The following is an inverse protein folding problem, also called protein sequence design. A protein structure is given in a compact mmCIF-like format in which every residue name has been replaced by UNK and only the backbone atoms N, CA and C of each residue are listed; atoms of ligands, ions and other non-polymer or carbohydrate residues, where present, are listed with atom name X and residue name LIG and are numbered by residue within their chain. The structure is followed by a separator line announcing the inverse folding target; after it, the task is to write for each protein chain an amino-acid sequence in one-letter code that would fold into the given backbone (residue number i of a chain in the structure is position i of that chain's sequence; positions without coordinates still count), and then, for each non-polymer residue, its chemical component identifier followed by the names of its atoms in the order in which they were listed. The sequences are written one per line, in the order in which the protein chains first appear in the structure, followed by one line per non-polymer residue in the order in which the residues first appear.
data_IF_461253333260
#
_entry.id   IF_461253333260
#
_cell.length_a   1.000
_cell.length_b   1.000
_cell.length_c   1.000
_cell.angle_alpha   90.00
_cell.angle_beta   90.00
_cell.angle_gamma   90.00
#
_symmetry.space_group_name_H-M   'P 1'
#
loop_
_entity.id
_entity.type
_entity.pdbx_description
1 polymer ?
#
# COMPACT_ATOMS: atom_id res chain seq x y z
N UNK A 1 -12.97 66.28 25.48
CA UNK A 1 -12.33 66.00 23.72
C UNK A 1 -11.50 65.01 24.52
N UNK A 2 -11.37 63.55 24.59
CA UNK A 2 -10.64 62.64 25.24
C UNK A 2 -9.79 61.85 23.58
N UNK A 3 -8.47 62.28 23.63
CA UNK A 3 -7.85 61.50 22.61
C UNK A 3 -7.19 60.83 23.08
N UNK A 4 -7.80 59.32 22.74
CA UNK A 4 -7.17 57.64 23.18
C UNK A 4 -5.96 57.81 21.94
N UNK A 5 -5.02 57.65 23.00
CA UNK A 5 -3.57 56.77 22.61
C UNK A 5 -3.73 55.99 22.58
N UNK A 6 -3.68 55.11 21.09
CA UNK A 6 -3.62 53.98 20.77
C UNK A 6 -1.82 53.82 20.77
N UNK A 7 -1.19 52.88 21.89
CA UNK A 7 -0.02 52.94 21.58
C UNK A 7 0.34 51.60 20.62
N UNK A 8 1.24 52.31 20.35
CA UNK A 8 1.87 52.19 18.88
C UNK A 8 2.42 50.62 19.00
N UNK A 9 3.42 49.99 20.28
CA UNK A 9 3.11 48.68 20.62
C UNK A 9 2.50 47.40 20.00
N UNK A 10 0.71 48.05 20.36
CA UNK A 10 -0.04 47.24 19.48
C UNK A 10 -0.43 46.75 18.34
N UNK A 11 0.39 47.65 17.48
CA UNK A 11 -0.15 47.78 15.92
C UNK A 11 0.85 47.04 15.40
N UNK A 12 2.16 47.12 16.19
CA UNK A 12 3.37 46.52 15.56
C UNK A 12 3.25 44.90 15.70
N UNK A 13 2.82 44.59 17.22
CA UNK A 13 2.64 42.97 16.99
C UNK A 13 1.98 42.41 16.36
N UNK A 14 0.50 43.11 16.55
CA UNK A 14 -0.53 42.49 15.06
C UNK A 14 0.10 42.56 13.57
N UNK A 15 0.95 43.28 13.14
CA UNK A 15 1.37 43.29 11.92
C UNK A 15 2.14 42.08 11.93
N UNK A 16 3.32 41.73 13.24
CA UNK A 16 4.15 40.28 12.85
C UNK A 16 3.30 38.97 13.21
N UNK A 17 1.80 39.16 13.65
CA UNK A 17 1.46 38.27 13.75
C UNK A 17 0.27 37.84 12.28
N UNK A 18 0.19 39.02 12.19
CA UNK A 18 -0.11 38.37 10.10
C UNK A 18 0.53 38.13 9.57
N UNK A 19 1.62 39.14 9.43
CA UNK A 19 2.87 38.60 8.41
C UNK A 19 3.18 36.71 8.63
N UNK A 20 3.48 36.31 9.82
CA UNK A 20 3.64 35.32 10.09
C UNK A 20 2.69 33.88 10.10
N UNK A 21 1.59 34.55 10.22
CA UNK A 21 -0.30 33.62 9.69
C UNK A 21 0.13 33.49 7.94
N UNK A 22 0.31 34.96 7.47
CA UNK A 22 0.22 34.92 5.70
C UNK A 22 1.11 33.61 4.76
N UNK A 23 2.59 33.79 5.71
CA UNK A 23 3.95 33.14 5.63
C UNK A 23 3.32 31.64 5.57
N UNK A 24 2.72 31.03 6.68
CA UNK A 24 2.17 29.76 7.51
C UNK A 24 1.60 29.74 5.89
N UNK A 25 0.38 30.31 6.09
CA UNK A 25 -1.02 29.73 4.96
C UNK A 25 0.34 29.71 3.64
N UNK A 26 0.69 30.56 3.19
CA UNK A 26 1.61 30.32 1.75
C UNK A 26 2.83 29.49 1.83
N UNK A 27 3.57 28.88 3.41
CA UNK A 27 3.84 27.64 3.14
C UNK A 27 2.95 26.33 3.08
N UNK A 28 1.52 26.35 3.62
CA UNK A 28 0.93 25.41 3.66
C UNK A 28 0.24 25.12 1.96
N UNK A 29 -0.03 26.41 1.72
CA UNK A 29 -0.32 26.10 -0.23
C UNK A 29 0.60 26.03 -1.40
N UNK A 30 1.54 25.78 -0.89
CA UNK A 30 2.90 25.37 -1.66
C UNK A 30 3.38 23.83 -1.64
N UNK A 31 2.79 23.13 -0.18
CA UNK A 31 2.64 21.90 0.25
C UNK A 31 1.50 20.50 -0.61
N UNK A 32 0.49 22.09 -0.86
CA UNK A 32 -0.85 21.14 -1.55
C UNK A 32 -0.46 20.45 -3.43
N UNK A 33 0.30 21.48 -3.41
CA UNK A 33 0.90 21.22 -5.28
C UNK A 33 1.65 20.30 -5.93
N UNK A 34 2.11 19.71 -5.19
CA UNK A 34 3.27 18.67 -5.84
C UNK A 34 2.69 17.18 -5.96
N UNK A 35 1.43 16.50 -5.22
CA UNK A 35 0.56 15.55 -5.35
C UNK A 35 -0.75 15.72 -6.84
N UNK A 36 -0.42 16.18 -7.50
CA UNK A 36 -1.69 16.22 -8.25
C UNK A 36 -0.91 15.66 -9.78
N UNK A 37 0.30 15.00 -10.04
CA UNK A 37 1.17 15.03 -10.96
C UNK A 37 1.06 13.58 -11.02
N UNK A 38 0.55 12.35 -10.35
CA UNK A 38 0.82 10.89 -10.29
C UNK A 38 -0.49 10.07 -10.95
N UNK A 39 -1.77 10.92 -11.23
CA UNK A 39 -2.97 10.35 -11.68
C UNK A 39 -3.50 11.25 -12.91
N UNK A 40 -2.65 11.79 -13.65
CA UNK A 40 -2.68 12.18 -15.18
C UNK A 40 -1.87 10.93 -16.19
N UNK A 41 -1.92 9.54 -15.99
CA UNK A 41 -1.50 8.66 -16.92
C UNK A 41 -1.99 7.50 -17.25
N UNK A 42 -3.35 6.91 -17.38
CA UNK A 42 -4.03 6.22 -17.58
C UNK A 42 -5.68 5.98 -18.20
N UNK A 43 -5.28 6.72 -19.47
CA UNK A 43 -6.89 7.32 -20.16
C UNK A 43 -6.16 7.37 -21.73
N UNK A 44 -6.19 6.33 -22.20
CA UNK A 44 -5.99 5.99 -24.00
C UNK A 44 -5.89 4.24 -24.02
N UNK A 45 -7.11 3.57 -24.26
CA UNK A 45 -6.91 2.57 -25.55
C UNK A 45 -8.46 1.95 -25.66
N UNK A 46 -9.57 3.33 -26.82
CA UNK A 46 -10.62 3.09 -27.02
C UNK A 46 -10.51 2.18 -28.76
N UNK A 47 -11.33 1.12 -28.61
CA UNK A 47 -11.38 0.26 -29.96
C UNK A 47 -10.11 -0.54 -30.37
N UNK A 48 -9.98 -2.24 -30.36
CA UNK A 48 -11.48 -2.69 -31.13
C UNK A 48 -11.93 -3.95 -30.94
N UNK A 49 -13.29 -4.88 -30.89
CA UNK A 49 -13.59 -6.26 -30.47
C UNK A 49 -13.64 -6.36 -29.01
N UNK A 50 -15.04 -6.26 -28.82
CA UNK A 50 -15.54 -7.56 -28.13
C UNK A 50 -15.50 -8.78 -28.81
N UNK A 51 -15.07 -9.43 -27.57
CA UNK A 51 -14.91 -11.08 -27.30
C UNK A 51 -13.97 -11.38 -26.09
N UNK A 52 -12.93 -10.77 -25.75
CA UNK A 52 -12.35 -11.17 -24.82
C UNK A 52 -12.94 -10.09 -23.18
N UNK A 53 -13.23 -11.17 -22.02
CA UNK A 53 -13.82 -10.18 -21.17
C UNK A 53 -12.25 -9.40 -20.81
N UNK A 54 -12.41 -7.93 -19.99
CA UNK A 54 -11.55 -7.21 -19.97
C UNK A 54 -10.50 -8.16 -18.63
N UNK A 55 -9.07 -8.03 -18.87
CA UNK A 55 -8.22 -8.55 -18.27
C UNK A 55 -8.59 -8.24 -16.75
N UNK A 56 -8.57 -9.45 -15.80
CA UNK A 56 -8.52 -8.53 -14.66
C UNK A 56 -7.27 -7.74 -13.74
N UNK A 57 -7.63 -6.64 -13.43
CA UNK A 57 -6.57 -5.73 -13.19
C UNK A 57 -6.01 -6.11 -11.75
N UNK A 58 -5.03 -6.03 -11.03
CA UNK A 58 -4.11 -6.72 -9.79
C UNK A 58 -3.39 -5.25 -9.65
N UNK A 59 -3.32 -5.32 -8.38
CA UNK A 59 -2.35 -4.55 -7.72
C UNK A 59 -2.02 -5.32 -6.12
N UNK A 60 -0.34 -5.19 -6.13
CA UNK A 60 0.15 -6.04 -5.19
C UNK A 60 0.64 -4.53 -4.11
N UNK A 61 0.14 -5.74 -2.65
CA UNK A 61 0.53 -4.49 -1.47
C UNK A 61 1.65 -5.29 -0.79
N UNK A 62 2.72 -5.11 -0.33
CA UNK A 62 3.86 -5.32 0.86
C UNK A 62 3.09 -5.35 1.84
N UNK A 63 3.82 -6.52 3.42
CA UNK A 63 3.51 -6.30 4.47
C UNK A 63 4.80 -4.92 5.00
N UNK A 64 5.15 -4.72 6.24
CA UNK A 64 5.35 -3.90 7.24
C UNK A 64 5.37 -4.72 8.91
N UNK A 65 6.56 -4.70 9.34
CA UNK A 65 6.52 -5.36 10.72
C UNK A 65 5.76 -4.79 11.57
N UNK A 66 5.13 -5.32 12.56
CA UNK A 66 4.50 -4.71 13.94
C UNK A 66 5.35 -4.81 14.74
N UNK A 67 6.10 -3.53 14.83
CA UNK A 67 7.19 -3.13 15.83
C UNK A 67 6.17 -3.28 17.30
N UNK A 68 7.07 -4.23 18.36
CA UNK A 68 6.34 -3.61 19.54
C UNK A 68 6.63 -2.41 20.10
N UNK A 69 6.37 -1.88 20.83
CA UNK A 69 6.39 -0.46 21.82
C UNK A 69 6.63 0.29 21.26
N UNK A 70 6.32 0.45 19.94
CA UNK A 70 5.73 2.05 18.90
C UNK A 70 4.92 2.77 18.63
N UNK A 71 4.47 3.81 19.69
CA UNK A 71 3.11 4.45 18.79
C UNK A 71 2.12 4.13 17.32
N UNK A 72 1.29 4.18 17.35
CA UNK A 72 0.53 4.32 16.14
C UNK A 72 0.85 4.89 15.56
N UNK A 73 1.90 5.80 14.96
CA UNK A 73 2.19 6.59 14.33
C UNK A 73 3.80 6.41 13.87
N UNK A 74 4.80 5.64 14.05
CA UNK A 74 6.19 5.42 13.96
C UNK A 74 6.63 7.05 13.64
N UNK A 75 6.40 8.04 14.22
CA UNK A 75 7.21 9.32 14.28
C UNK A 75 8.09 9.19 15.66
N UNK A 76 8.72 7.94 16.03
CA UNK A 76 10.03 8.76 16.56
C UNK A 76 11.19 7.63 15.82
N UNK A 77 12.19 8.56 15.88
CA UNK A 77 13.74 7.57 14.91
C UNK A 77 13.84 6.97 16.18
N UNK A 78 13.95 6.34 17.07
CA UNK A 78 14.35 5.76 18.39
C UNK A 78 13.75 4.44 17.90
N UNK A 79 15.23 3.51 17.09
CA UNK A 79 14.72 1.72 16.80
C UNK A 79 14.05 1.45 18.23
N UNK A 80 13.05 0.45 17.63
CA UNK A 80 12.89 -0.24 19.02
C UNK A 80 13.69 -1.42 19.16
N UNK A 81 14.34 -0.70 20.49
CA UNK A 81 15.73 -1.72 21.28
C UNK A 81 14.70 -2.44 21.78
N UNK A 82 14.58 -3.67 22.05
CA UNK A 82 14.08 -5.30 22.39
C UNK A 82 12.73 -5.31 22.74
N UNK A 83 12.23 -6.61 21.69
CA UNK A 83 11.36 -7.06 21.52
C UNK A 83 10.92 -8.06 20.90
N UNK A 84 10.79 -7.86 19.60
CA UNK A 84 10.81 -8.89 18.62
C UNK A 84 11.19 -8.64 17.30
N UNK A 85 12.41 -9.00 16.65
CA UNK A 85 13.10 -8.60 15.51
C UNK A 85 13.21 -9.86 14.39
N UNK A 86 13.16 -10.84 14.70
CA UNK A 86 12.76 -12.05 14.11
C UNK A 86 12.53 -12.06 12.34
N UNK A 87 11.60 -11.46 12.79
CA UNK A 87 10.85 -10.67 11.10
C UNK A 87 11.13 -9.94 10.35
N UNK A 88 11.62 -9.07 11.21
CA UNK A 88 12.24 -7.78 10.70
C UNK A 88 12.93 -7.69 9.33
N UNK A 89 14.24 -8.72 8.63
CA UNK A 89 14.76 -8.91 7.85
C UNK A 89 13.92 -9.80 6.58
N UNK A 90 12.95 -10.12 7.13
CA UNK A 90 11.75 -10.93 6.23
C UNK A 90 10.36 -10.33 5.61
N UNK A 91 10.51 -8.56 5.95
CA UNK A 91 9.11 -8.15 5.22
C UNK A 91 9.31 -7.45 3.97
N UNK A 92 10.14 -8.32 3.09
CA UNK A 92 9.88 -7.93 1.79
C UNK A 92 9.63 -9.81 1.05
N UNK A 93 9.43 -10.44 1.75
CA UNK A 93 9.21 -12.17 1.63
C UNK A 93 7.57 -12.52 1.60
N UNK A 94 6.92 -11.21 1.67
CA UNK A 94 5.65 -11.62 1.99
C UNK A 94 5.13 -10.49 1.19
N UNK A 95 4.03 -10.67 0.62
CA UNK A 95 2.56 -9.63 -0.44
C UNK A 95 1.40 -10.03 -0.15
N UNK A 96 0.58 -9.96 -0.70
CA UNK A 96 -0.75 -9.85 -1.27
C UNK A 96 -1.48 -8.94 -2.45
N UNK A 97 -1.33 -10.08 -3.64
CA UNK A 97 -2.32 -9.37 -4.71
C UNK A 97 -3.84 -9.33 -4.50
N UNK A 98 -4.61 -7.92 -4.61
CA UNK A 98 -6.02 -6.94 -5.02
C UNK A 98 -6.30 -7.46 -6.41
N UNK A 99 -6.91 -8.55 -7.18
CA UNK A 99 -7.38 -8.77 -7.83
C UNK A 99 -9.13 -8.27 -8.54
N UNK A 100 -9.43 -7.45 -9.38
CA UNK A 100 -10.78 -7.39 -9.78
C UNK A 100 -11.00 -8.65 -10.25
N UNK A 101 -12.16 -8.12 -9.74
CA UNK A 101 -13.80 -9.31 -10.34
C UNK A 101 -14.63 -8.88 -11.01
N UNK A 102 -15.95 -8.73 -11.26
CA UNK A 102 -17.43 -8.89 -11.60
C UNK A 102 -17.92 -8.50 -10.41
N UNK A 103 -17.76 -7.07 -9.56
CA UNK A 103 -18.74 -7.13 -8.50
C UNK A 103 -18.07 -7.86 -7.08
N UNK A 104 -16.96 -8.02 -7.12
CA UNK A 104 -15.82 -8.97 -6.05
C UNK A 104 -14.36 -8.40 -6.50
N UNK A 105 -13.81 -8.62 -5.51
CA UNK A 105 -12.31 -8.39 -5.35
C UNK A 105 -11.81 -9.81 -4.80
N UNK A 106 -10.86 -10.09 -5.37
CA UNK A 106 -9.39 -11.84 -4.49
C UNK A 106 -8.48 -10.72 -4.06
N UNK A 107 -8.62 -11.34 -2.89
CA UNK A 107 -7.14 -11.23 -2.31
C UNK A 107 -6.38 -12.36 -2.15
N UNK A 108 -5.09 -12.18 -2.40
CA UNK A 108 -4.54 -13.18 -2.64
C UNK A 108 -2.65 -13.40 -1.76
N UNK A 109 -2.80 -13.92 -0.51
CA UNK A 109 -1.48 -13.47 0.45
C UNK A 109 -0.71 -14.76 -0.42
N UNK A 110 1.10 -14.36 -0.46
CA UNK A 110 1.69 -15.02 -1.02
C UNK A 110 2.98 -14.93 0.24
N UNK A 111 3.29 -16.52 0.35
CA UNK A 111 4.75 -16.68 1.06
C UNK A 111 5.92 -16.70 -0.02
N UNK A 112 7.23 -15.32 -0.32
CA UNK A 112 8.24 -15.95 -1.53
C UNK A 112 8.91 -16.37 -0.32
N UNK A 113 9.05 -17.02 0.44
CA UNK A 113 10.27 -17.52 1.18
C UNK A 113 10.84 -18.68 -0.02
N UNK A 114 12.03 -19.01 -0.06
CA UNK A 114 12.55 -20.28 -0.50
C UNK A 114 13.25 -21.27 0.35
N UNK A 115 13.25 -22.13 0.35
CA UNK A 115 13.62 -23.09 1.20
C UNK A 115 13.62 -22.54 2.89
N UNK A 116 12.56 -22.00 3.21
CA UNK A 116 12.35 -22.00 4.44
C UNK A 116 11.08 -22.88 5.32
N UNK A 117 11.42 -22.91 6.07
CA UNK A 117 9.65 -23.44 7.33
C UNK A 117 9.18 -22.34 7.31
N UNK A 118 9.34 -21.77 7.16
CA UNK A 118 8.56 -20.17 7.71
C UNK A 118 7.23 -20.01 6.69
N UNK A 119 5.99 -19.96 7.32
CA UNK A 119 4.86 -20.18 7.23
C UNK A 119 3.57 -18.79 7.99
N UNK A 120 2.54 -18.76 6.61
CA UNK A 120 1.96 -17.34 7.09
C UNK A 120 0.44 -18.43 7.94
N UNK A 121 0.24 -18.50 9.22
CA UNK A 121 -0.68 -19.36 9.77
C UNK A 121 -1.58 -18.28 10.11
N UNK A 122 -2.22 -17.17 10.28
CA UNK A 122 -3.40 -16.29 10.26
C UNK A 122 -3.27 -15.11 9.56
N UNK A 123 -4.68 -14.80 9.41
CA UNK A 123 -4.65 -13.66 8.71
C UNK A 123 -6.40 -12.63 9.46
N UNK A 124 -6.05 -11.11 9.35
CA UNK A 124 -7.06 -10.48 9.86
C UNK A 124 -7.24 -9.51 8.87
N UNK A 125 -8.22 -8.76 9.03
CA UNK A 125 -9.10 -7.49 8.63
C UNK A 125 -9.51 -6.91 9.36
N UNK A 126 -9.40 -5.14 9.24
CA UNK A 126 -9.98 -4.48 9.90
C UNK A 126 -10.33 -3.36 8.66
N UNK A 127 -11.80 -2.41 8.83
CA UNK A 127 -12.47 -1.70 8.58
C UNK A 127 -12.99 -2.07 7.29
N UNK A 128 -13.54 -2.90 7.06
CA UNK A 128 -13.77 -3.94 5.81
C UNK A 128 -16.03 -3.61 5.86
N UNK A 129 -16.52 -3.17 7.43
CA UNK A 129 -17.78 -3.05 7.39
C UNK A 129 -18.68 -2.55 5.79
N UNK A 130 -17.62 -1.10 5.70
CA UNK A 130 -18.66 -0.64 4.36
C UNK A 130 -18.19 -1.14 3.17
N UNK A 131 -17.13 -1.70 2.92
CA UNK A 131 -16.35 -2.10 1.81
C UNK A 131 -16.77 -3.65 1.05
N UNK A 132 -17.34 -4.20 1.99
CA UNK A 132 -17.45 -5.87 1.06
C UNK A 132 -19.25 -5.92 1.93
N UNK A 133 -19.58 -6.79 1.55
CA UNK A 133 -21.36 -7.45 1.51
C UNK A 133 -21.02 -9.00 1.99
N UNK A 134 -20.57 -9.40 1.58
CA UNK A 134 -19.80 -11.19 1.81
C UNK A 134 -18.30 -11.51 1.86
N UNK A 135 -17.72 -12.43 2.40
CA UNK A 135 -16.69 -13.17 2.15
C UNK A 135 -16.50 -14.57 1.80
N UNK A 136 -15.79 -14.94 1.07
CA UNK A 136 -15.87 -16.50 0.51
C UNK A 136 -14.35 -17.22 0.86
N UNK A 137 -13.73 -17.47 2.10
CA UNK A 137 -11.85 -17.99 1.79
C UNK A 137 -11.95 -19.10 1.09
N UNK A 138 -10.47 -19.75 0.94
CA UNK A 138 -9.87 -20.63 0.18
C UNK A 138 -10.53 -20.66 -1.35
N UNK A 139 -9.98 -19.68 -1.55
CA UNK A 139 -10.54 -19.13 -3.26
C UNK A 139 -9.07 -19.22 -4.52
N UNK A 140 -9.18 -20.10 -4.90
CA UNK A 140 -8.12 -19.98 -5.72
C UNK A 140 -6.45 -20.45 -5.31
N UNK A 141 -6.78 -21.04 -4.04
CA UNK A 141 -5.27 -21.52 -3.47
C UNK A 141 -4.42 -22.14 -3.96
N UNK A 142 -3.13 -22.83 -3.75
CA UNK A 142 -2.14 -23.45 -4.49
C UNK A 142 -1.74 -24.44 -3.21
N UNK A 143 -1.35 -25.41 -3.47
CA UNK A 143 -0.67 -26.55 -2.60
C UNK A 143 -1.87 -27.12 -1.35
N UNK A 144 -1.46 -27.37 -0.31
CA UNK A 144 -2.34 -27.97 0.71
C UNK A 144 -3.02 -26.62 1.67
N UNK A 145 -2.86 -25.56 1.30
CA UNK A 145 -3.47 -24.04 1.88
C UNK A 145 -4.69 -24.81 1.99
N UNK A 146 -5.54 -24.14 3.23
CA UNK A 146 -6.72 -24.16 3.67
C UNK A 146 -6.93 -23.35 5.12
N UNK A 147 -8.03 -22.31 5.33
CA UNK A 147 -8.04 -21.30 6.17
C UNK A 147 -9.71 -21.84 6.94
N UNK A 148 -9.99 -21.64 8.20
CA UNK A 148 -10.69 -21.21 8.69
C UNK A 148 -11.04 -20.02 9.08
N UNK A 149 -12.36 -19.87 9.33
CA UNK A 149 -13.21 -18.47 10.01
C UNK A 149 -12.64 -18.52 11.65
N UNK A 150 -11.86 -17.61 12.31
CA UNK A 150 -11.76 -17.70 13.77
C UNK A 150 -12.86 -16.33 14.56
N UNK A 151 -13.29 -16.79 15.45
CA UNK A 151 -13.79 -15.77 16.67
C UNK A 151 -13.29 -15.16 17.38
N UNK A 152 -12.89 -15.97 18.79
CA UNK A 152 -11.79 -16.25 19.65
C UNK A 152 -10.58 -15.75 19.56
N UNK A 153 -10.28 -14.94 20.67
CA UNK A 153 -8.86 -14.29 20.89
C UNK A 153 -8.35 -13.53 20.47
N UNK A 154 -7.29 -12.90 20.65
CA UNK A 154 -6.65 -11.64 20.07
C UNK A 154 -5.35 -11.67 18.90
N UNK A 155 -5.51 -10.72 17.78
CA UNK A 155 -4.27 -11.34 16.69
C UNK A 155 -2.95 -10.71 17.33
N UNK A 156 -1.99 -11.66 17.21
CA UNK A 156 -0.53 -10.95 17.92
C UNK A 156 -0.35 -10.16 17.35
N UNK A 157 0.26 -9.24 18.62
CA UNK A 157 0.84 -7.46 18.16
C UNK A 157 0.03 -6.73 17.72
N UNK A 158 -0.97 -6.96 17.46
CA UNK A 158 -2.52 -5.94 17.09
C UNK A 158 -2.71 -4.83 18.02
N UNK A 159 -2.42 -4.71 19.01
CA UNK A 159 -2.16 -3.73 19.69
C UNK A 159 -1.64 -2.40 19.64
N UNK A 160 -0.21 -2.89 18.89
CA UNK A 160 0.22 -2.05 18.18
C UNK A 160 0.28 -1.78 16.86
N UNK A 161 -0.48 -2.27 15.97
CA UNK A 161 -1.32 -1.53 15.05
C UNK A 161 -2.27 -0.41 15.13
N UNK A 162 -1.46 0.73 14.33
CA UNK A 162 -2.25 2.54 14.20
C UNK A 162 -3.58 2.18 13.79
N UNK A 163 -3.91 3.04 14.82
CA UNK A 163 -5.55 2.82 14.81
C UNK A 163 -6.33 4.19 13.36
N UNK A 164 -6.99 3.79 13.14
CA UNK A 164 -8.37 2.48 13.66
C UNK A 164 -7.56 1.15 13.30
N UNK A 165 -7.73 0.38 14.03
CA UNK A 165 -7.31 -1.11 14.21
C UNK A 165 -8.59 -1.80 14.79
N UNK A 166 -10.11 -1.93 14.25
CA UNK A 166 -10.62 -3.00 14.40
C UNK A 166 -10.73 -3.99 14.04
N UNK A 167 -10.55 -5.47 14.29
CA UNK A 167 -10.44 -6.71 13.98
C UNK A 167 -11.83 -6.75 13.27
N UNK A 168 -11.92 -6.82 12.41
CA UNK A 168 -13.61 -6.90 11.49
C UNK A 168 -13.78 -8.60 11.43
N UNK A 169 -12.69 -9.39 10.18
CA UNK A 169 -13.23 -10.81 10.67
C UNK A 169 -11.77 -11.22 10.83
N UNK A 170 -11.07 -12.77 10.88
CA UNK A 170 -10.09 -14.09 11.28
C UNK A 170 -10.06 -14.85 10.54
N UNK A 171 -9.27 -15.22 10.51
CA UNK A 171 -8.97 -16.55 9.18
C UNK A 171 -7.36 -17.35 9.94
N UNK A 172 -7.91 -18.57 10.71
CA UNK A 172 -6.21 -19.19 10.80
C UNK A 172 -6.53 -20.59 9.97
N UNK A 173 -5.16 -21.19 10.08
CA UNK A 173 -4.84 -22.00 9.12
C UNK A 173 -5.73 -23.36 9.47
N UNK A 174 -6.46 -24.52 9.01
CA UNK A 174 -6.91 -25.79 9.36
C UNK A 174 -6.15 -26.71 9.70
N UNK A 175 -4.88 -26.24 10.78
CA UNK A 175 -3.62 -27.19 11.12
C UNK A 175 -2.46 -26.72 10.74
N UNK A 176 -1.63 -27.50 11.06
CA UNK A 176 -0.15 -26.74 10.69
C UNK A 176 0.31 -27.19 8.93
N UNK A 177 -0.11 -27.83 8.86
CA UNK A 177 -0.25 -28.67 7.17
C UNK A 177 -0.94 -27.53 6.03
N UNK A 178 -1.84 -26.70 7.00
CA UNK A 178 -2.68 -26.38 5.71
C UNK A 178 -1.96 -24.61 5.47
N UNK A 179 -0.94 -24.01 6.92
CA UNK A 179 -0.72 -22.81 6.70
C UNK A 179 -0.19 -22.33 4.93
N UNK A 180 0.14 -20.89 4.95
CA UNK A 180 1.06 -20.87 3.57
C UNK A 180 2.39 -21.20 3.28
N UNK A 181 2.80 -22.35 2.86
CA UNK A 181 4.34 -22.39 3.17
C UNK A 181 4.55 -21.68 1.75
N UNK A 182 6.24 -22.04 1.68
CA UNK A 182 6.72 -20.85 0.79
C UNK A 182 6.65 -21.48 -0.33
N UNK A 183 6.54 -20.39 -1.59
CA UNK A 183 5.32 -20.31 -2.76
C UNK A 183 4.25 -21.14 -2.50
N UNK A 184 3.68 -20.50 -2.22
CA UNK A 184 2.22 -20.84 -1.73
C UNK A 184 1.48 -19.87 -1.56
N UNK A 185 0.13 -20.19 -1.93
CA UNK A 185 -1.35 -18.65 -2.12
C UNK A 185 -2.09 -18.99 -1.58
N UNK A 186 -2.89 -17.97 -0.82
CA UNK A 186 -4.28 -18.37 -0.25
C UNK A 186 -4.98 -17.18 -0.48
N UNK A 187 -6.02 -17.45 -1.13
CA UNK A 187 -6.80 -16.72 -1.54
C UNK A 187 -8.38 -16.22 -0.96
N UNK A 188 -8.56 -15.16 -1.05
CA UNK A 188 -9.86 -14.97 -0.43
C UNK A 188 -10.87 -14.10 -0.83
N UNK A 189 -12.26 -14.19 -1.89
CA UNK A 189 -13.09 -13.16 -2.39
C UNK A 189 -14.28 -12.68 -1.59
N UNK A 190 -13.97 -11.70 -1.80
CA UNK A 190 -15.48 -10.45 -1.13
C UNK A 190 -15.80 -10.14 -2.09
N UNK A 191 -16.91 -9.91 -2.01
CA UNK A 191 -18.14 -9.42 -2.70
C UNK A 191 -18.49 -8.05 -2.34
N UNK A 192 -18.48 -6.78 -3.51
CA UNK A 192 -18.28 -5.44 -2.85
C UNK A 192 -19.30 -5.15 -2.43
N UNK A 193 -19.76 -4.42 -1.50
CA UNK A 193 -21.09 -3.70 -0.93
C UNK A 193 -21.11 -2.55 -2.28
N UNK A 194 -22.25 -2.64 -2.66
CA UNK A 194 -22.57 -0.88 -3.51
C UNK A 194 -22.66 -0.08 -2.74
N UNK A 195 -22.25 1.22 -3.60
CA UNK A 195 -21.47 1.37 -4.82
C UNK A 195 -20.67 0.84 -5.20
N UNK A 196 -19.76 0.62 -3.98
CA UNK A 196 -18.24 0.32 -4.00
C UNK A 196 -17.67 -0.60 -5.35
N UNK A 197 -16.13 0.00 -5.39
CA UNK A 197 -15.70 -1.02 -7.00
C UNK A 197 -14.24 -1.31 -6.32
N UNK A 198 -13.58 -1.91 -7.44
CA UNK A 198 -12.14 -2.35 -7.36
C UNK A 198 -11.70 -1.46 -6.35
N UNK A 199 -11.78 -0.05 -7.19
CA UNK A 199 -10.38 1.57 -7.08
C UNK A 199 -11.33 1.87 -5.46
N UNK A 200 -12.58 1.49 -4.88
CA UNK A 200 -12.68 1.67 -4.12
C UNK A 200 -11.88 0.98 -2.32
N UNK A 201 -11.05 -0.12 -2.58
CA UNK A 201 -10.88 -1.30 -2.21
C UNK A 201 -9.38 -0.65 -2.14
N UNK A 202 -8.78 -0.11 -3.32
CA UNK A 202 -7.64 -0.07 -3.23
C UNK A 202 -7.17 1.27 -2.70
N UNK A 203 -8.00 2.57 -2.69
CA UNK A 203 -7.27 3.36 -1.88
C UNK A 203 -7.74 3.35 -0.49
N UNK A 204 -9.17 2.56 -0.16
CA UNK A 204 -8.68 2.20 1.64
C UNK A 204 -7.79 1.61 1.78
N UNK A 205 -7.36 0.46 1.53
CA UNK A 205 -5.91 0.40 1.78
C UNK A 205 -4.95 1.65 2.35
N UNK A 206 -4.61 2.13 0.87
CA UNK A 206 -3.68 3.43 0.50
C UNK A 206 -3.84 4.61 1.50
N UNK A 207 -5.04 4.37 1.71
CA UNK A 207 -5.58 5.39 2.86
C UNK A 207 -5.09 4.83 4.24
N UNK A 208 -5.35 3.69 4.54
CA UNK A 208 -5.09 3.01 6.06
C UNK A 208 -6.42 2.42 6.25
N UNK A 209 -7.91 3.07 5.63
CA UNK A 209 -9.16 2.47 6.34
C UNK A 209 -9.32 1.33 6.05
N UNK A 210 -8.55 0.48 5.42
CA UNK A 210 -8.72 -1.11 5.21
C UNK A 210 -6.94 -1.73 5.66
N UNK A 211 -7.05 -2.39 6.55
CA UNK A 211 -5.93 -2.91 6.66
C UNK A 211 -6.29 -4.49 6.48
N UNK A 212 -5.04 -5.45 6.52
CA UNK A 212 -4.98 -6.43 6.36
C UNK A 212 -3.41 -7.24 7.43
N UNK A 213 -3.74 -8.16 8.15
CA UNK A 213 -2.33 -8.52 8.91
C UNK A 213 -2.00 -9.93 9.04
N UNK A 214 -0.73 -10.21 9.07
CA UNK A 214 -0.75 -11.66 9.03
C UNK A 214 0.44 -12.52 10.11
N UNK A 215 -0.25 -13.48 10.74
CA UNK A 215 0.99 -14.25 11.47
C UNK A 215 1.79 -15.24 10.80
N UNK A 216 3.01 -14.84 10.92
CA UNK A 216 3.88 -15.45 10.28
C UNK A 216 4.92 -16.44 11.50
N UNK A 217 4.87 -17.89 11.51
CA UNK A 217 5.67 -18.67 12.20
C UNK A 217 6.82 -19.35 11.96
N UNK A 218 7.66 -19.56 12.48
CA UNK A 218 8.54 -21.13 12.09
C UNK A 218 9.67 -19.73 11.28
N UNK A 219 9.86 -18.62 11.99
CA UNK A 219 11.43 -18.15 11.47
C UNK A 219 12.55 -19.01 12.25
N UNK A 220 13.75 -18.52 11.69
CA UNK A 220 14.74 -19.73 12.03
C UNK A 220 14.78 -19.07 13.36
N UNK A 221 14.96 -19.97 14.43
CA UNK A 221 15.33 -20.25 15.78
C UNK A 221 13.57 -20.44 16.61
N UNK A 222 12.48 -21.11 15.57
CA UNK A 222 11.02 -20.96 16.25
C UNK A 222 10.48 -19.65 16.32
N UNK A 223 11.05 -18.66 16.10
CA UNK A 223 10.35 -17.27 16.58
C UNK A 223 8.83 -17.24 15.53
N UNK A 224 7.69 -16.26 16.18
CA UNK A 224 6.71 -16.09 15.16
C UNK A 224 6.96 -13.99 15.27
N UNK A 225 6.25 -14.00 14.12
CA UNK A 225 6.27 -12.68 14.20
C UNK A 225 4.71 -12.01 13.53
N UNK A 226 4.44 -10.97 13.66
CA UNK A 226 3.33 -10.54 12.97
C UNK A 226 3.06 -9.44 11.88
N UNK A 227 2.94 -9.37 10.67
CA UNK A 227 3.06 -8.29 10.03
C UNK A 227 1.29 -7.26 9.96
N UNK A 228 1.46 -6.11 8.83
CA UNK A 228 0.59 -5.33 9.01
C UNK A 228 0.70 -4.97 7.50
N UNK A 229 -0.42 -5.23 6.54
CA UNK A 229 0.31 -4.35 5.03
C UNK A 229 0.67 -2.90 4.98
N UNK A 230 1.47 -2.63 3.92
CA UNK A 230 1.89 -1.03 3.84
C UNK A 230 0.29 -0.76 3.18
N UNK A 231 0.55 0.78 3.14
CA UNK A 231 -0.47 1.96 2.52
C UNK A 231 0.45 2.07 0.82
N UNK A 232 1.38 1.76 0.64
CA UNK A 232 2.16 1.97 -1.01
C UNK A 232 1.53 0.38 -1.88
N UNK A 233 1.29 0.33 -2.71
CA UNK A 233 1.22 -0.62 -3.80
C UNK A 233 3.15 -0.66 -4.60
N UNK A 234 3.01 -1.59 -4.25
CA UNK A 234 4.49 -2.29 -4.87
C UNK A 234 4.67 -1.47 -6.45
N UNK A 235 5.76 -0.90 -6.55
CA UNK A 235 5.44 -1.12 -8.35
C UNK A 235 5.94 -1.99 -9.08
N UNK A 236 5.03 -2.24 -9.98
CA UNK A 236 5.25 -3.33 -10.87
C UNK A 236 6.46 -3.52 -11.44
N UNK A 237 7.43 -4.44 -12.09
CA UNK A 237 8.72 -4.51 -13.08
C UNK A 237 8.15 -3.68 -14.21
N UNK A 238 7.36 -3.49 -14.97
CA UNK A 238 6.92 -3.10 -16.02
C UNK A 238 6.95 -1.97 -16.07
N UNK A 239 6.27 -1.24 -15.20
CA UNK A 239 6.28 0.69 -15.12
C UNK A 239 8.00 1.18 -15.26
N UNK A 240 9.04 0.24 -14.52
CA UNK A 240 10.69 0.25 -14.58
C UNK A 240 10.95 0.44 -15.67
N UNK A 241 10.59 -0.57 -16.98
CA UNK A 241 11.20 -1.19 -17.82
C UNK A 241 10.24 -0.29 -18.92
N UNK A 242 9.23 0.72 -18.89
CA UNK A 242 8.59 1.30 -19.76
C UNK A 242 8.97 2.93 -19.89
N UNK A 243 9.24 3.44 -18.10
CA UNK A 243 10.31 4.49 -18.08
C UNK A 243 11.56 4.42 -18.52
N UNK A 244 12.38 3.43 -18.09
CA UNK A 244 13.94 3.10 -18.69
C UNK A 244 13.84 3.35 -20.40
N UNK A 245 12.47 2.48 -21.20
CA UNK A 245 12.83 2.90 -22.95
C UNK A 245 12.11 4.17 -23.24
N UNK A 246 11.42 4.78 -22.77
CA UNK A 246 10.80 6.07 -22.87
C UNK A 246 11.26 6.86 -23.07
N UNK A 247 12.95 7.32 -21.96
CA UNK A 247 13.44 8.29 -22.16
C UNK A 247 14.59 7.54 -22.81
N UNK A 248 15.25 6.80 -23.37
CA UNK A 248 16.15 5.93 -24.08
C UNK A 248 15.94 6.15 -25.36
N UNK A 249 14.62 5.85 -25.84
CA UNK A 249 13.87 6.31 -27.33
C UNK A 249 13.77 7.37 -27.69
N UNK A 250 13.35 8.68 -26.56
CA UNK A 250 13.44 10.02 -26.81
C UNK A 250 14.64 10.37 -27.18
N UNK A 251 15.60 10.26 -26.25
CA UNK A 251 17.22 10.40 -26.53
C UNK A 251 17.91 9.51 -27.86
N UNK A 252 17.20 8.84 -28.29
CA UNK A 252 17.90 8.49 -29.50
C UNK A 252 17.61 8.99 -30.46
N UNK A 253 15.88 9.19 -30.92
CA UNK A 253 15.42 10.16 -32.12
C UNK A 253 16.20 11.31 -31.53
N UNK A 254 16.07 12.61 -30.86
CA UNK A 254 16.45 13.31 -30.89
C UNK A 254 17.75 13.57 -31.34
N UNK A 255 18.72 12.44 -31.31
CA UNK A 255 20.31 12.46 -31.88
C UNK A 255 20.15 11.89 -33.44
N UNK A 256 19.08 11.47 -33.60
CA UNK A 256 18.78 10.69 -35.39
C UNK A 256 18.27 12.25 -36.34
N UNK A 257 17.63 13.13 -35.38
CA UNK A 257 17.02 14.98 -36.18
C UNK A 257 17.59 15.50 -36.14
N UNK A 258 18.71 16.24 -35.21
CA UNK A 258 19.51 16.96 -34.60
C UNK A 258 20.86 16.80 -35.55
N UNK A 259 21.07 15.66 -36.59
CA UNK A 259 22.67 15.54 -36.70
C UNK A 259 22.05 15.89 -38.76
N UNK A 260 20.51 16.06 -38.99
CA UNK A 260 20.39 16.46 -40.40
C UNK A 260 20.72 17.72 -40.86
N UNK A 261 21.29 18.70 -39.62
CA UNK A 261 21.85 20.22 -40.23
C UNK A 261 22.82 20.57 -40.12
N UNK A 262 23.47 19.41 -39.29
CA UNK A 262 25.32 19.76 -39.83
C UNK A 262 26.09 19.12 -40.82
N UNK A 263 25.54 18.39 -41.80
CA UNK A 263 25.79 17.99 -43.23
C UNK A 263 25.44 18.14 -44.18
N UNK A 264 25.18 19.57 -44.28
CA UNK A 264 24.36 20.23 -45.18
C UNK A 264 25.35 21.74 -45.11
N UNK A 265 26.27 21.74 -44.75
CA UNK A 265 27.14 22.89 -44.32
C UNK A 265 28.92 21.94 -44.62
N UNK A 266 29.21 21.25 -45.41
CA UNK A 266 30.30 21.52 -45.90
C UNK A 266 30.06 21.04 -47.78
N UNK A 267 30.30 22.49 -48.23
CA UNK A 267 30.97 23.18 -49.33
C UNK A 267 32.10 23.91 -49.23
N UNK A 268 33.21 23.79 -49.78
CA UNK A 268 34.01 24.08 -50.29
C UNK A 268 35.04 23.54 -51.13
#
# INVERSE_FOLDING_TARGET
MKLVSISVDSLATRLYVYYTLFIRFLILMKITSVFSALLAGSGIALAVSSINPAAAITTTFGFQNIIEGQPPNGIDGTVATSGNTAGDAYVGNFDFDVVSGSGTVDFKFNNKFINSSTKVDQIAFSGTSSLFSTYTPNVGNSGTVSFLPITTGTFPQGNNIDQPWTIVFRLSADGPTNAIDPNETFGIRFTLANPNTYQSVIEAITVGTLKTAIRVQAFSGDGSDAFVNSSTPVPEPITMLGLGVGTAGLGALKRKYGNKEAKAKVVV
#
